data_IF_596277881276
#
_entry.id   IF_596277881276
#
_cell.length_a   1.000
_cell.length_b   1.000
_cell.length_c   1.000
_cell.angle_alpha   90.00
_cell.angle_beta   90.00
_cell.angle_gamma   90.00
#
_symmetry.space_group_name_H-M   'P 1'
#
loop_
_entity.id
_entity.type
_entity.pdbx_description
1 polymer ?
#
# COMPACT_ATOMS: atom_id res chain seq x y z
N UNK A 1 -12.09 -9.01 0.50
CA UNK A 1 -13.13 -8.93 -0.47
C UNK A 1 -12.95 -7.73 -1.00
N UNK A 2 -12.68 -6.73 -1.15
CA UNK A 2 -12.52 -5.22 -1.45
C UNK A 2 -10.99 -5.43 -2.55
N UNK A 3 -9.54 -5.83 -1.76
CA UNK A 3 -8.49 -6.72 -2.50
C UNK A 3 -8.35 -8.08 -2.84
N UNK A 4 -9.10 -8.38 -3.33
CA UNK A 4 -9.86 -9.94 -3.82
C UNK A 4 -9.20 -11.07 -3.15
N UNK A 5 -8.64 -10.89 -2.27
CA UNK A 5 -8.03 -12.20 -0.87
C UNK A 5 -9.41 -13.27 -0.48
N UNK A 6 -10.78 -12.08 -0.19
CA UNK A 6 -11.22 -13.38 -0.12
C UNK A 6 -12.74 -12.77 -1.21
N UNK A 7 -13.41 -14.12 -1.30
CA UNK A 7 -14.84 -14.31 -1.99
C UNK A 7 -16.14 -13.82 -0.77
N UNK A 8 -17.16 -13.20 -1.34
CA UNK A 8 -18.01 -13.38 -0.39
C UNK A 8 -19.31 -14.33 -0.55
N UNK A 9 -19.15 -14.50 1.19
CA UNK A 9 -19.98 -15.74 1.13
C UNK A 9 -22.01 -15.31 0.62
N UNK A 10 -22.17 -14.28 0.82
CA UNK A 10 -23.51 -14.17 0.00
C UNK A 10 -23.29 -12.50 0.04
N UNK A 11 -24.32 -11.97 -1.35
CA UNK A 11 -24.20 -10.50 -2.07
C UNK A 11 -23.38 -10.75 -2.86
N UNK A 12 -23.68 -9.63 -3.32
CA UNK A 12 -22.94 -9.32 -4.95
C UNK A 12 -21.92 -8.32 -4.88
N UNK A 13 -20.82 -8.02 -5.62
CA UNK A 13 -19.86 -6.88 -5.75
C UNK A 13 -19.23 -6.59 -6.46
N UNK A 14 -19.61 -5.62 -7.34
CA UNK A 14 -19.06 -4.68 -8.36
C UNK A 14 -18.24 -3.75 -8.49
N UNK A 15 -17.12 -4.18 -8.72
CA UNK A 15 -15.52 -3.28 -8.29
C UNK A 15 -15.19 -2.91 -10.49
N UNK A 16 -15.16 -1.64 -10.62
CA UNK A 16 -14.75 -1.23 -11.64
C UNK A 16 -13.48 -0.68 -11.84
N UNK A 17 -12.15 -0.79 -12.31
CA UNK A 17 -10.97 -0.71 -12.09
C UNK A 17 -9.93 -1.13 -11.48
N UNK A 18 -8.61 -1.02 -11.83
CA UNK A 18 -7.07 -1.64 -11.02
C UNK A 18 -7.59 -1.62 -9.11
N UNK A 19 -7.00 -2.41 -8.83
CA UNK A 19 -7.25 -2.19 -7.39
C UNK A 19 -5.59 -2.37 -6.71
N UNK A 20 -4.93 -1.74 -5.80
CA UNK A 20 -3.37 -1.28 -5.43
C UNK A 20 -3.87 -1.38 -3.91
N UNK A 21 -3.32 -2.68 -2.91
CA UNK A 21 -3.03 -3.06 -1.78
C UNK A 21 -2.20 -2.54 -0.83
N UNK A 22 -1.96 -2.01 -0.23
CA UNK A 22 -0.72 -1.66 0.43
C UNK A 22 -0.89 -2.39 2.12
N UNK A 23 -1.93 -3.31 2.06
CA UNK A 23 -2.20 -3.70 3.32
C UNK A 23 -0.90 -4.50 4.08
N UNK A 24 -0.53 -5.23 3.16
CA UNK A 24 0.51 -6.28 3.01
C UNK A 24 1.67 -6.36 2.08
N UNK A 25 2.32 -5.04 2.67
CA UNK A 25 4.00 -4.66 1.45
C UNK A 25 4.70 -5.71 1.74
N UNK A 26 4.65 -6.75 2.50
CA UNK A 26 6.00 -7.60 2.52
C UNK A 26 5.29 -9.25 2.03
N UNK A 27 4.54 -9.07 1.73
CA UNK A 27 4.31 -10.33 1.41
C UNK A 27 4.59 -10.60 -0.28
N UNK A 28 5.10 -12.05 -0.49
CA UNK A 28 5.69 -11.82 -1.88
C UNK A 28 7.11 -12.01 -1.81
N UNK A 29 7.71 -11.65 -0.47
CA UNK A 29 9.14 -11.48 -1.01
C UNK A 29 9.61 -12.89 -0.85
N UNK A 30 10.57 -12.89 -1.33
CA UNK A 30 11.87 -14.32 -1.80
C UNK A 30 12.75 -13.59 -0.53
N UNK A 31 13.07 -15.04 0.45
CA UNK A 31 14.35 -13.87 1.12
C UNK A 31 15.92 -14.95 0.54
N UNK A 32 15.88 -15.76 -0.54
CA UNK A 32 16.85 -16.49 -1.22
C UNK A 32 17.28 -15.95 -2.56
N UNK A 33 16.35 -15.01 -3.36
CA UNK A 33 16.57 -14.20 -4.25
C UNK A 33 17.08 -12.48 -3.54
N UNK A 34 17.75 -12.15 -4.64
CA UNK A 34 18.10 -11.00 -4.48
C UNK A 34 17.22 -9.88 -4.67
N UNK A 35 17.32 -8.42 -4.19
CA UNK A 35 16.57 -7.42 -3.81
C UNK A 35 16.13 -7.18 -5.54
N UNK A 36 16.85 -6.92 -6.20
CA UNK A 36 16.81 -7.03 -7.67
C UNK A 36 15.48 -7.59 -8.41
N UNK A 37 16.19 -9.23 -8.40
CA UNK A 37 14.59 -10.32 -8.77
C UNK A 37 13.72 -10.24 -8.24
N UNK A 38 13.63 -9.77 -6.82
CA UNK A 38 12.54 -9.61 -6.11
C UNK A 38 11.95 -8.21 -6.65
N UNK A 39 12.06 -7.79 -7.07
CA UNK A 39 11.30 -6.36 -7.89
C UNK A 39 10.47 -6.99 -8.99
N UNK A 40 11.51 -7.89 -9.81
CA UNK A 40 10.19 -8.56 -11.01
C UNK A 40 9.12 -9.97 -10.27
N UNK A 41 9.36 -10.47 -9.58
CA UNK A 41 8.67 -11.60 -8.32
C UNK A 41 7.69 -10.75 -8.10
N UNK A 42 7.68 -9.62 -7.74
CA UNK A 42 6.67 -9.07 -6.77
C UNK A 42 6.08 -7.92 -8.21
N UNK A 43 6.45 -7.74 -9.01
CA UNK A 43 6.02 -6.85 -9.89
C UNK A 43 5.15 -7.78 -10.65
N UNK A 44 5.83 -8.59 -11.13
CA UNK A 44 5.01 -10.12 -11.55
C UNK A 44 3.52 -10.04 -10.89
N UNK A 45 3.60 -10.53 -9.97
CA UNK A 45 2.57 -11.06 -8.66
C UNK A 45 1.42 -9.58 -8.35
N UNK A 46 1.95 -8.32 -8.75
CA UNK A 46 1.02 -7.63 -9.15
C UNK A 46 0.73 -6.87 -10.08
N UNK A 47 0.60 -7.89 -11.23
CA UNK A 47 -0.02 -8.27 -12.24
C UNK A 47 0.86 -7.31 -13.68
N UNK A 48 2.05 -6.78 -13.20
CA UNK A 48 2.60 -6.14 -14.30
C UNK A 48 3.65 -7.07 -15.27
N UNK A 49 3.78 -6.84 -16.84
CA UNK A 49 4.62 -7.48 -17.55
C UNK A 49 6.38 -6.91 -17.06
N UNK A 50 7.12 -7.98 -18.01
CA UNK A 50 8.23 -7.83 -17.79
C UNK A 50 9.08 -6.37 -17.92
N UNK A 51 8.34 -6.25 -19.30
CA UNK A 51 9.09 -4.85 -20.04
C UNK A 51 8.17 -3.58 -18.99
N UNK A 52 7.41 -3.42 -18.35
CA UNK A 52 6.82 -2.54 -17.58
C UNK A 52 7.80 -2.39 -16.58
N UNK A 53 8.32 -3.27 -16.18
CA UNK A 53 9.00 -3.27 -14.84
C UNK A 53 10.60 -3.00 -14.99
N UNK A 54 10.98 -3.52 -16.43
CA UNK A 54 12.13 -2.86 -16.74
C UNK A 54 12.28 -1.17 -17.05
N UNK A 55 10.77 -0.92 -17.58
CA UNK A 55 10.97 0.76 -17.31
C UNK A 55 11.00 1.54 -15.95
N UNK A 56 10.78 0.60 -15.21
CA UNK A 56 10.50 1.38 -13.67
C UNK A 56 11.69 1.11 -12.69
N UNK A 57 12.52 -0.21 -13.00
CA UNK A 57 13.24 -0.75 -11.99
C UNK A 57 14.37 0.52 -11.61
N UNK A 58 14.74 1.09 -12.42
CA UNK A 58 16.30 2.42 -11.66
C UNK A 58 14.82 3.29 -10.69
N UNK A 59 13.97 3.59 -11.12
CA UNK A 59 13.28 4.26 -10.33
C UNK A 59 12.83 3.41 -8.89
N UNK A 60 12.67 2.04 -8.83
CA UNK A 60 11.98 1.29 -7.96
C UNK A 60 13.69 1.28 -7.24
N UNK A 61 15.07 0.92 -7.64
CA UNK A 61 16.42 1.06 -6.93
C UNK A 61 16.76 2.21 -6.47
N UNK A 62 16.37 3.58 -6.96
CA UNK A 62 16.53 4.73 -6.44
C UNK A 62 15.47 4.95 -5.66
N UNK A 63 14.31 5.07 -4.65
CA UNK A 63 13.82 5.31 -4.50
C UNK A 63 14.08 3.88 -2.80
N UNK A 64 14.04 2.73 -2.95
CA UNK A 64 14.48 1.60 -2.32
C UNK A 64 15.89 2.20 -1.48
N UNK A 65 16.77 2.83 -1.74
CA UNK A 65 18.02 3.44 -1.45
C UNK A 65 18.83 2.47 -1.21
N UNK A 66 18.83 1.35 -0.94
CA UNK A 66 19.44 0.44 -0.94
C UNK A 66 21.09 -0.27 -1.27
N UNK A 67 21.81 0.90 -2.87
CA UNK A 67 22.62 1.04 -2.71
C UNK A 67 23.35 -0.30 -4.15
N UNK A 68 24.59 -0.86 -3.49
CA UNK A 68 25.05 -2.08 -3.86
C UNK A 68 24.57 -3.73 -3.44
N UNK A 69 23.38 -3.17 -2.09
CA UNK A 69 22.85 -4.64 -1.28
C UNK A 69 21.53 -4.90 -2.24
N UNK A 70 21.05 -4.11 -3.53
CA UNK A 70 19.73 -4.49 -4.37
C UNK A 70 20.33 -6.01 -4.84
N UNK A 71 21.95 -6.14 -4.93
CA UNK A 71 22.55 -7.77 -6.17
C UNK A 71 22.60 -8.47 -5.15
N UNK A 72 22.30 -8.11 -3.61
CA UNK A 72 22.78 -9.20 -2.62
C UNK A 72 21.08 -10.12 -2.11
N UNK A 73 21.10 -11.53 -1.55
CA UNK A 73 19.92 -12.25 -0.99
C UNK A 73 19.01 -11.38 0.64
N UNK A 74 17.69 -11.35 -0.23
CA UNK A 74 17.05 -10.73 0.86
C UNK A 74 16.98 -11.05 2.44
N UNK A 75 17.84 -12.27 2.68
CA UNK A 75 18.14 -12.78 3.88
C UNK A 75 19.48 -12.03 4.18
N UNK A 76 19.82 -11.29 3.87
CA UNK A 76 21.02 -10.74 4.19
C UNK A 76 20.90 -8.95 4.63
N UNK A 77 19.07 -8.83 4.56
CA UNK A 77 18.65 -7.24 4.88
C UNK A 77 18.38 -7.28 6.16
N UNK A 78 18.77 -6.18 6.54
CA UNK A 78 18.05 -5.42 7.84
C UNK A 78 16.09 -5.22 7.67
N UNK A 79 15.68 -5.29 8.65
CA UNK A 79 14.46 -5.03 8.49
C UNK A 79 13.57 -4.23 8.04
N UNK A 80 14.49 -3.19 8.15
CA UNK A 80 14.20 -1.50 7.24
C UNK A 80 14.86 -1.69 5.94
N UNK A 81 15.87 -2.19 5.34
CA UNK A 81 15.88 -2.96 4.06
C UNK A 81 14.68 -3.67 3.41
N UNK A 82 14.47 -4.41 3.90
CA UNK A 82 13.38 -5.32 3.82
C UNK A 82 12.02 -4.20 3.50
N UNK A 83 11.92 -3.52 4.27
CA UNK A 83 10.71 -2.34 4.42
C UNK A 83 10.90 -1.61 3.30
N UNK A 84 11.68 -0.77 2.79
CA UNK A 84 12.03 0.33 1.99
C UNK A 84 11.66 -0.58 0.38
N UNK A 85 12.56 -1.99 0.76
CA UNK A 85 12.32 -2.05 -1.03
C UNK A 85 10.58 -3.27 -1.21
N UNK A 86 9.93 -3.67 0.16
CA UNK A 86 8.74 -3.92 0.07
C UNK A 86 7.65 -2.35 -0.37
N UNK A 87 7.81 -1.52 0.41
CA UNK A 87 7.65 -0.33 -0.23
C UNK A 87 7.64 0.19 -1.74
N UNK A 88 9.00 0.05 -1.85
CA UNK A 88 9.71 0.86 -3.60
C UNK A 88 8.71 -0.07 -4.11
N UNK A 89 8.23 -1.44 -4.36
CA UNK A 89 7.95 -2.28 -5.34
C UNK A 89 6.12 -2.03 -5.28
N UNK A 90 6.04 -1.98 -3.88
CA UNK A 90 4.25 -1.97 -4.05
C UNK A 90 3.65 -0.83 -4.28
N UNK A 91 4.28 0.67 -4.59
CA UNK A 91 4.17 1.66 -4.88
C UNK A 91 4.77 1.55 -6.30
N UNK A 92 5.25 0.87 -7.19
CA UNK A 92 5.39 0.66 -8.59
C UNK A 92 3.86 1.44 -9.34
N UNK A 93 3.07 0.66 -9.32
CA UNK A 93 1.71 0.66 -9.88
C UNK A 93 1.15 1.74 -9.76
N UNK A 94 0.39 2.42 -10.04
CA UNK A 94 -1.01 3.57 -10.16
C UNK A 94 -1.81 3.03 -10.15
N UNK A 95 -2.62 2.51 -9.13
CA UNK A 95 -4.31 2.06 -9.39
C UNK A 95 -5.44 2.68 -9.09
N UNK A 96 -6.79 2.65 -9.64
CA UNK A 96 -7.57 3.37 -9.92
C UNK A 96 -8.45 3.13 -8.11
N UNK A 97 -8.28 2.39 -7.68
CA UNK A 97 -8.80 2.07 -6.64
C UNK A 97 -7.74 2.04 -5.15
N UNK A 98 -7.21 2.18 -4.55
CA UNK A 98 -5.56 2.35 -3.71
C UNK A 98 -6.79 1.57 -2.26
N UNK A 99 -6.33 1.04 -1.66
CA UNK A 99 -6.51 0.52 -0.24
C UNK A 99 -5.42 0.21 0.91
N UNK A 100 -5.19 0.48 1.60
CA UNK A 100 -4.36 1.16 2.95
C UNK A 100 -5.10 0.88 3.92
N UNK A 101 -4.29 0.08 5.25
CA UNK A 101 -4.38 -0.48 6.36
C UNK A 101 -3.37 0.70 6.81
N UNK A 102 -3.93 1.61 7.82
CA UNK A 102 -2.76 2.84 8.40
C UNK A 102 -2.13 3.60 7.41
N UNK A 103 -1.55 4.48 7.67
CA UNK A 103 -0.64 5.51 7.13
C UNK A 103 0.83 4.78 7.41
N UNK A 104 1.25 4.05 6.10
CA UNK A 104 2.60 3.48 6.14
C UNK A 104 3.62 4.12 6.86
N UNK A 105 4.08 4.18 8.23
CA UNK A 105 5.27 4.91 8.63
C UNK A 105 6.73 3.89 8.26
N UNK A 106 6.97 3.78 7.11
CA UNK A 106 8.28 3.02 6.70
C UNK A 106 9.10 3.31 6.64
N UNK A 107 10.46 2.82 7.19
CA UNK A 107 11.42 3.14 6.88
C UNK A 107 12.52 3.98 8.41
N UNK A 108 13.64 4.32 7.99
CA UNK A 108 14.16 5.41 9.14
C UNK A 108 13.78 6.74 8.75
N UNK A 109 14.53 7.51 9.38
CA UNK A 109 14.09 9.15 8.77
C UNK A 109 14.11 9.87 7.74
N UNK A 110 15.69 9.47 7.48
CA UNK A 110 15.89 9.75 6.13
C UNK A 110 15.12 8.80 4.38
N UNK A 111 14.43 7.98 4.82
CA UNK A 111 13.67 7.29 3.17
C UNK A 111 12.38 7.78 3.79
N UNK A 112 11.88 8.26 5.45
CA UNK A 112 10.31 8.71 5.74
C UNK A 112 9.73 9.94 4.42
N UNK A 113 10.59 10.90 4.29
CA UNK A 113 10.13 12.24 3.61
C UNK A 113 10.15 11.28 1.87
N UNK A 114 10.51 10.34 1.34
CA UNK A 114 10.52 9.80 0.21
C UNK A 114 9.43 8.95 0.31
N UNK A 115 9.17 8.45 1.20
CA UNK A 115 7.88 7.56 1.70
C UNK A 115 7.25 7.84 1.52
N UNK A 116 6.76 9.26 2.51
CA UNK A 116 5.80 10.45 2.22
C UNK A 116 5.11 11.01 1.00
N UNK A 117 6.33 11.31 0.14
CA UNK A 117 5.91 12.09 -0.52
C UNK A 117 5.66 10.79 -2.38
N UNK A 118 5.39 10.01 -1.42
CA UNK A 118 5.62 9.03 -2.91
C UNK A 118 3.88 8.26 -2.49
N UNK A 119 3.35 8.49 -1.30
CA UNK A 119 1.92 8.29 -0.73
C UNK A 119 1.44 9.18 -1.03
N UNK A 120 1.81 10.53 -1.06
CA UNK A 120 0.80 11.84 -1.28
C UNK A 120 0.75 11.79 -2.99
N UNK A 121 1.91 10.94 -3.72
CA UNK A 121 1.34 11.13 -5.17
C UNK A 121 0.72 10.21 -5.34
N UNK A 122 1.00 8.58 -4.86
CA UNK A 122 0.03 7.42 -4.65
C UNK A 122 -1.48 8.11 -4.74
N UNK A 123 -2.22 8.46 -3.62
CA UNK A 123 -3.38 8.94 -3.45
C UNK A 123 -3.80 9.77 -4.04
N UNK A 124 -3.06 10.87 -4.27
CA UNK A 124 -3.71 12.00 -5.40
C UNK A 124 -3.75 11.85 -7.04
N UNK A 125 -3.37 10.35 -7.74
CA UNK A 125 -3.31 9.89 -8.73
C UNK A 125 -4.73 8.67 -8.35
N UNK A 126 -5.00 7.93 -7.35
CA UNK A 126 -6.21 7.44 -7.16
C UNK A 126 -7.73 8.18 -7.25
N UNK A 127 -8.47 7.33 -7.83
CA UNK A 127 -9.69 7.85 -8.06
C UNK A 127 -10.64 7.52 -6.61
N UNK A 128 -10.15 6.26 -6.38
CA UNK A 128 -10.83 5.87 -4.73
C UNK A 128 -9.25 5.49 -3.98
N UNK A 129 -9.68 6.07 -2.81
CA UNK A 129 -9.06 5.59 -1.31
C UNK A 129 -9.96 5.00 -0.77
N UNK A 130 -9.51 3.74 -0.25
CA UNK A 130 -10.21 2.87 0.90
C UNK A 130 -8.98 3.02 1.98
N UNK A 131 -9.44 3.83 3.14
CA UNK A 131 -7.96 3.44 4.39
C UNK A 131 -8.88 3.05 5.42
N UNK A 132 -8.31 2.08 6.43
CA UNK A 132 -8.72 1.50 7.80
C UNK A 132 -7.47 2.32 8.55
N UNK A 133 -8.16 2.69 9.70
CA UNK A 133 -7.67 3.67 10.05
C UNK A 133 -7.71 3.91 11.70
N UNK A 134 -7.18 4.32 13.12
CA UNK A 134 -7.46 4.53 14.11
C UNK A 134 -7.00 6.21 14.48
N UNK A 135 -6.27 6.89 13.34
CA UNK A 135 -6.22 8.19 13.41
C UNK A 135 -6.93 9.32 12.92
N UNK A 136 -7.41 9.77 14.35
CA UNK A 136 -8.48 10.80 14.09
C UNK A 136 -7.96 12.08 13.19
N UNK A 137 -7.27 12.74 13.08
CA UNK A 137 -6.27 13.33 12.12
C UNK A 137 -6.52 12.97 10.53
N UNK A 138 -5.80 11.66 10.45
CA UNK A 138 -5.71 11.63 8.93
C UNK A 138 -7.28 11.28 8.64
N UNK A 139 -7.91 10.44 8.97
CA UNK A 139 -9.53 10.59 8.63
C UNK A 139 -10.00 11.83 8.31
N UNK A 140 -9.94 12.90 9.23
CA UNK A 140 -10.40 13.92 8.93
C UNK A 140 -9.84 14.84 7.90
N UNK A 141 -8.14 14.68 7.91
CA UNK A 141 -7.58 14.90 6.89
C UNK A 141 -7.32 14.58 5.21
N UNK A 142 -8.42 13.57 5.09
CA UNK A 142 -7.93 12.31 3.94
C UNK A 142 -9.16 11.69 3.10
N UNK A 143 -10.36 11.53 4.03
CA UNK A 143 -11.43 11.52 4.07
C UNK A 143 -12.70 12.51 3.96
N UNK A 144 -13.49 12.03 2.76
CA UNK A 144 -14.82 12.75 2.40
C UNK A 144 -15.81 11.86 3.01
N UNK A 145 -16.27 10.61 3.68
CA UNK A 145 -17.24 9.81 3.92
C UNK A 145 -16.32 8.37 4.75
N UNK A 146 -16.98 8.72 5.91
CA UNK A 146 -16.84 7.31 6.84
C UNK A 146 -17.72 6.46 7.28
N UNK A 147 -17.08 5.13 7.18
CA UNK A 147 -18.00 4.26 7.77
C UNK A 147 -17.13 3.66 9.00
N UNK A 148 -18.06 3.63 10.00
CA UNK A 148 -17.67 2.82 11.43
C UNK A 148 -18.01 1.83 11.32
N UNK A 149 -17.51 0.82 11.42
CA UNK A 149 -18.04 -1.00 11.71
C UNK A 149 -17.39 -1.36 12.83
N UNK A 150 -18.49 -1.93 13.44
CA UNK A 150 -18.51 -2.44 14.82
C UNK A 150 -19.22 -4.46 14.76
N UNK A 151 -18.23 -4.75 14.99
CA UNK A 151 -18.07 -6.60 14.95
C UNK A 151 -19.20 -6.98 13.37
N UNK A 152 -18.44 -6.22 12.75
CA UNK A 152 -18.76 -6.65 11.27
C UNK A 152 -20.27 -6.50 10.50
N UNK A 153 -20.53 -5.33 11.67
CA UNK A 153 -22.18 -4.02 11.06
C UNK A 153 -21.59 -3.04 10.74
N UNK A 154 -22.48 -2.35 9.73
CA UNK A 154 -22.28 -0.98 9.43
C UNK A 154 -22.82 -0.14 11.01
N UNK A 155 -22.62 0.45 11.89
CA UNK A 155 -22.62 1.38 12.80
C UNK A 155 -22.69 2.48 12.35
N UNK A 156 -22.23 3.07 11.76
CA UNK A 156 -22.76 4.64 11.21
C UNK A 156 -21.80 4.72 9.76
N UNK A 157 -22.56 5.67 9.11
CA UNK A 157 -22.02 6.04 7.64
C UNK A 157 -22.18 7.34 7.57
N UNK A 158 -21.58 8.02 6.53
CA UNK A 158 -21.64 9.73 7.00
C UNK A 158 -20.28 10.71 6.49
N UNK A 159 -19.82 11.88 7.27
CA UNK A 159 -19.15 12.71 7.14
C UNK A 159 -18.37 12.38 8.10
N UNK A 160 -17.23 12.54 7.92
CA UNK A 160 -16.29 12.79 9.03
C UNK A 160 -16.23 13.13 10.41
N UNK A 161 -16.48 14.55 10.24
CA UNK A 161 -17.09 14.96 11.55
C UNK A 161 -18.11 14.63 12.47
N UNK A 162 -19.57 14.13 12.31
CA UNK A 162 -20.23 13.23 12.26
C UNK A 162 -19.53 11.75 13.02
N UNK A 163 -19.10 10.90 12.14
CA UNK A 163 -18.45 10.05 11.92
C UNK A 163 -17.77 9.44 13.48
N UNK A 164 -16.45 10.77 13.10
CA UNK A 164 -15.28 10.67 14.27
C UNK A 164 -16.26 11.27 15.73
N UNK A 165 -17.08 12.15 15.69
CA UNK A 165 -17.52 12.57 16.88
C UNK A 165 -18.19 11.76 17.83
N UNK A 166 -18.83 10.66 16.92
CA UNK A 166 -19.99 9.86 17.82
C UNK A 166 -18.99 8.45 18.07
N UNK A 167 -17.71 8.13 17.38
CA UNK A 167 -16.92 7.34 17.57
C UNK A 167 -15.89 7.47 18.88
N UNK A 168 -15.17 8.87 18.88
CA UNK A 168 -14.14 9.19 20.27
C UNK A 168 -14.85 10.27 20.95
N UNK A 169 -16.36 10.81 20.80
CA UNK A 169 -16.92 11.20 21.82
C UNK A 169 -17.56 10.14 23.32
#
# INVERSE_FOLDING_TARGET
MLGKVYIPCAGTARIEGSIGSLIAISLGIDQEATGRENIYIRGSLLGLKKQEIEQKIGQIIELCDLGSFIDLPIRTYSTGMQMRLAFAVSTMIRPDILIMDEWLSVGDESFRSKAESRMVDLVNNAQILIIASHSKELIKNTCNRVIWLEHGKIKMDGTPEDVLTAYFG
#
